data_IF_763450870370
#
_entry.id   IF_763450870370
#
_cell.length_a   1.000
_cell.length_b   1.000
_cell.length_c   1.000
_cell.angle_alpha   90.00
_cell.angle_beta   90.00
_cell.angle_gamma   90.00
#
_symmetry.space_group_name_H-M   'P 1'
#
loop_
_entity.id
_entity.type
_entity.pdbx_description
1 polymer ?
#
# COMPACT_ATOMS: atom_id res chain seq x y z
N UNK A 1 -10.91 12.13 30.05
CA UNK A 1 -9.60 11.12 29.78
C UNK A 1 -8.67 12.04 30.01
N UNK A 2 -7.85 11.25 30.86
CA UNK A 2 -6.08 11.99 30.74
C UNK A 2 -5.97 12.39 29.57
N UNK A 3 -5.54 13.51 28.99
CA UNK A 3 -4.82 13.86 27.75
C UNK A 3 -3.93 13.15 27.54
N UNK A 4 -2.61 12.94 28.03
CA UNK A 4 -1.49 12.40 27.92
C UNK A 4 -1.98 10.84 27.65
N UNK A 5 -2.91 10.31 28.11
CA UNK A 5 -3.24 8.98 27.34
C UNK A 5 -3.32 8.87 26.03
N UNK A 6 -3.74 9.44 25.12
CA UNK A 6 -4.08 9.91 23.88
C UNK A 6 -3.10 9.40 22.99
N UNK A 7 -2.09 10.34 23.74
CA UNK A 7 -0.30 10.21 22.75
C UNK A 7 0.40 8.89 23.21
N UNK A 8 0.15 8.13 24.20
CA UNK A 8 1.18 7.62 24.78
C UNK A 8 1.73 6.28 23.99
N UNK A 9 1.29 5.97 22.40
CA UNK A 9 1.74 5.49 21.84
C UNK A 9 2.76 5.86 20.88
N UNK A 10 1.86 7.29 20.37
CA UNK A 10 2.73 8.01 19.53
C UNK A 10 4.09 8.48 20.19
N UNK A 11 4.25 8.81 21.68
CA UNK A 11 4.90 9.33 22.27
C UNK A 11 6.65 8.20 22.25
N UNK A 12 6.30 7.09 21.61
CA UNK A 12 7.21 5.79 21.43
C UNK A 12 8.08 5.91 20.09
N UNK A 13 7.40 7.21 19.17
CA UNK A 13 8.09 7.46 17.91
C UNK A 13 9.15 8.21 18.47
N UNK A 14 10.34 7.92 17.96
CA UNK A 14 11.58 8.56 18.13
C UNK A 14 11.64 9.80 17.82
N UNK A 15 11.30 9.82 16.21
CA UNK A 15 11.75 10.61 14.90
C UNK A 15 10.69 11.65 14.97
N UNK A 16 9.51 11.65 15.41
CA UNK A 16 8.69 12.26 15.36
C UNK A 16 8.51 14.10 16.44
N UNK A 17 8.49 14.44 15.24
CA UNK A 17 8.82 16.39 15.83
C UNK A 17 7.29 17.23 15.17
N UNK A 18 6.28 17.14 16.68
CA UNK A 18 5.04 17.66 15.96
C UNK A 18 5.34 19.34 16.38
N UNK A 19 4.58 20.01 15.49
CA UNK A 19 4.86 21.23 15.85
C UNK A 19 3.85 21.96 16.92
N UNK A 20 3.90 22.79 17.17
CA UNK A 20 3.38 23.61 18.28
C UNK A 20 2.38 24.50 17.97
N UNK A 21 2.74 25.17 16.48
CA UNK A 21 1.90 25.74 15.77
C UNK A 21 1.29 25.32 14.10
N UNK A 22 0.49 25.09 13.48
CA UNK A 22 0.29 24.73 12.33
C UNK A 22 -0.37 25.55 11.58
N UNK A 23 -0.27 26.04 10.45
CA UNK A 23 -0.98 27.04 9.76
C UNK A 23 -1.29 25.93 7.82
N UNK A 24 -2.73 26.03 8.09
CA UNK A 24 -3.02 25.10 6.85
C UNK A 24 -4.04 26.09 5.69
N UNK A 25 -3.45 26.54 4.50
CA UNK A 25 -4.20 27.13 3.28
C UNK A 25 -4.91 26.60 2.70
N UNK A 26 -6.44 26.83 2.59
CA UNK A 26 -6.89 26.06 1.49
C UNK A 26 -7.45 24.84 2.75
N UNK A 27 -8.57 24.42 2.59
CA UNK A 27 -9.64 23.38 3.55
C UNK A 27 -10.68 22.82 2.22
N UNK A 28 -9.57 22.59 1.43
CA UNK A 28 -10.86 22.12 0.51
C UNK A 28 -10.11 20.02 0.59
N UNK A 29 -9.96 19.39 -0.32
CA UNK A 29 -9.92 18.01 0.00
C UNK A 29 -8.10 17.55 1.01
N UNK A 30 -7.76 18.34 0.53
CA UNK A 30 -5.93 18.23 1.12
C UNK A 30 -5.86 18.89 2.32
N UNK A 31 -6.55 20.25 2.12
CA UNK A 31 -6.09 21.03 3.35
C UNK A 31 -7.08 20.50 4.77
N UNK A 32 -8.52 20.20 4.27
CA UNK A 32 -9.44 19.81 5.09
C UNK A 32 -8.44 18.59 6.17
N UNK A 33 -7.91 17.60 5.36
CA UNK A 33 -7.25 16.59 5.79
C UNK A 33 -6.10 16.21 6.93
N UNK A 34 -5.56 17.37 6.25
CA UNK A 34 -4.27 18.27 6.64
C UNK A 34 -4.38 18.53 8.42
N UNK A 35 -5.27 19.59 8.40
CA UNK A 35 -6.04 19.91 9.71
C UNK A 35 -6.35 18.35 10.59
N UNK A 36 -7.16 17.75 10.20
CA UNK A 36 -7.57 16.77 10.76
C UNK A 36 -6.15 15.38 11.59
N UNK A 37 -5.36 15.42 10.30
CA UNK A 37 -4.61 14.68 11.15
C UNK A 37 -3.38 15.63 11.75
N UNK A 38 -3.00 16.88 11.58
CA UNK A 38 -2.56 17.89 12.36
C UNK A 38 -2.97 17.98 14.19
N UNK A 39 -4.50 17.77 13.71
CA UNK A 39 -5.54 18.17 15.12
C UNK A 39 -4.90 16.49 16.08
N UNK A 40 -5.31 15.40 15.09
CA UNK A 40 -4.85 14.06 15.82
C UNK A 40 -3.74 14.16 16.43
N UNK A 41 -3.05 14.65 15.87
CA UNK A 41 -0.99 14.40 15.75
C UNK A 41 -1.01 15.02 17.43
N UNK A 42 -1.74 16.12 18.09
CA UNK A 42 -1.69 16.80 19.08
C UNK A 42 -1.02 18.28 18.79
N UNK A 43 -0.83 18.78 17.25
CA UNK A 43 -0.97 19.95 17.30
C UNK A 43 -1.50 21.10 18.30
N UNK A 44 -0.69 21.82 19.14
CA UNK A 44 -1.59 22.83 19.74
C UNK A 44 -2.23 23.91 19.76
N UNK A 45 -1.91 24.67 18.04
CA UNK A 45 -2.39 25.45 17.34
C UNK A 45 -2.53 25.30 15.87
N UNK A 46 -3.70 25.52 15.31
CA UNK A 46 -3.93 25.36 13.96
C UNK A 46 -5.02 26.40 13.58
N UNK A 47 -4.22 27.47 12.78
CA UNK A 47 -4.68 28.21 11.90
C UNK A 47 -5.27 27.96 11.22
N UNK A 48 -6.20 28.08 10.36
CA UNK A 48 -7.26 27.74 9.00
C UNK A 48 -7.81 29.04 8.06
N UNK A 49 -7.05 28.69 6.86
CA UNK A 49 -7.80 29.91 5.96
C UNK A 49 -8.42 29.91 4.60
N UNK A 50 -9.46 29.94 4.80
CA UNK A 50 -10.03 29.42 3.90
C UNK A 50 -11.44 30.41 3.73
N UNK A 51 -11.96 30.59 2.28
CA UNK A 51 -12.89 31.27 1.96
C UNK A 51 -14.18 30.66 1.74
N UNK A 52 -14.43 29.35 1.12
CA UNK A 52 -15.28 28.79 0.49
C UNK A 52 -16.21 28.11 1.11
N UNK A 53 -17.60 28.23 0.43
CA UNK A 53 -18.31 26.97 1.34
C UNK A 53 -18.47 25.74 0.85
N UNK A 54 -19.77 25.04 1.58
CA UNK A 54 -19.12 24.00 1.25
C UNK A 54 -20.28 23.34 0.33
N UNK A 55 -20.25 22.69 -0.87
CA UNK A 55 -20.80 22.35 -1.57
C UNK A 55 -21.22 20.89 -1.53
N UNK A 56 -22.54 20.58 -2.35
CA UNK A 56 -23.06 18.65 -2.23
C UNK A 56 -21.89 17.97 -2.96
N UNK A 57 -20.64 18.76 -3.86
CA UNK A 57 -19.64 17.79 -4.55
C UNK A 57 -18.54 17.57 -3.48
N UNK A 58 -18.44 18.60 -2.34
CA UNK A 58 -17.30 18.24 -1.47
C UNK A 58 -17.61 17.19 -0.52
N UNK A 59 -19.00 16.76 -0.61
CA UNK A 59 -19.34 15.34 0.46
C UNK A 59 -18.34 13.83 0.02
N UNK A 60 -17.92 14.12 -1.57
CA UNK A 60 -17.21 12.92 -1.59
C UNK A 60 -16.01 12.72 -1.38
N UNK A 61 -15.32 13.49 -0.62
CA UNK A 61 -13.87 13.68 -0.20
C UNK A 61 -13.65 14.24 1.09
N UNK A 62 -14.70 15.43 1.88
CA UNK A 62 -14.52 15.85 2.89
C UNK A 62 -15.33 14.71 4.14
N UNK A 63 -15.23 14.70 5.16
CA UNK A 63 -15.84 14.02 6.18
C UNK A 63 -16.70 15.00 6.63
N UNK A 64 -17.72 15.20 5.54
CA UNK A 64 -19.24 16.55 6.06
C UNK A 64 -20.29 15.48 5.86
N UNK A 65 -21.74 15.82 6.36
CA UNK A 65 -23.21 15.57 6.30
C UNK A 65 -23.73 16.77 5.59
N UNK A 66 -25.04 16.05 4.94
CA UNK A 66 -25.40 16.91 4.45
C UNK A 66 -26.27 18.53 4.74
N UNK A 67 -26.39 18.52 6.20
CA UNK A 67 -26.46 19.57 6.55
C UNK A 67 -25.69 20.32 6.89
N UNK A 68 -24.52 19.94 6.29
CA UNK A 68 -23.11 21.72 6.05
C UNK A 68 -23.26 21.92 5.11
N UNK A 69 -23.69 21.35 3.64
CA UNK A 69 -23.93 22.60 2.60
C UNK A 69 -24.50 23.92 2.91
N UNK A 70 -23.82 24.69 2.16
CA UNK A 70 -24.21 26.38 2.32
C UNK A 70 -23.65 26.69 3.26
N UNK A 71 -22.78 25.76 4.37
CA UNK A 71 -22.32 26.76 5.35
C UNK A 71 -20.59 26.67 5.20
N UNK A 72 -19.82 27.91 6.22
CA UNK A 72 -18.15 27.79 5.46
C UNK A 72 -17.41 26.89 5.91
N UNK A 73 -16.51 26.24 4.85
CA UNK A 73 -15.80 25.51 5.10
C UNK A 73 -15.07 25.26 6.42
N UNK A 74 -14.57 26.49 6.75
CA UNK A 74 -13.46 26.49 7.92
C UNK A 74 -14.35 26.77 9.30
N UNK A 75 -15.53 27.34 9.10
CA UNK A 75 -16.98 27.52 10.50
C UNK A 75 -16.60 25.25 11.04
N UNK A 76 -17.46 24.87 9.92
CA UNK A 76 -17.50 23.25 10.00
C UNK A 76 -16.05 22.59 10.40
N UNK A 77 -15.26 22.58 9.23
CA UNK A 77 -14.18 22.32 9.69
C UNK A 77 -13.75 22.61 11.56
N UNK A 78 -13.39 23.69 11.47
CA UNK A 78 -13.78 24.25 13.06
C UNK A 78 -14.23 23.70 14.18
N UNK A 79 -15.56 23.10 14.15
CA UNK A 79 -16.41 22.77 15.00
C UNK A 79 -16.30 20.90 14.90
N UNK A 80 -15.76 20.59 14.00
CA UNK A 80 -15.02 19.01 14.04
C UNK A 80 -14.26 18.77 14.69
N UNK A 81 -12.93 19.60 14.20
CA UNK A 81 -11.78 19.79 15.00
C UNK A 81 -11.76 19.71 16.11
N UNK A 82 -12.79 20.70 16.92
CA UNK A 82 -12.99 20.81 18.20
C UNK A 82 -13.47 19.86 19.08
N UNK A 83 -14.22 19.43 18.53
CA UNK A 83 -14.77 17.91 18.94
C UNK A 83 -13.99 16.96 19.07
N UNK A 84 -13.10 17.16 17.90
CA UNK A 84 -11.86 15.56 17.94
C UNK A 84 -11.07 16.00 19.16
N UNK A 85 -10.25 16.79 19.07
CA UNK A 85 -9.47 17.10 19.76
C UNK A 85 -9.54 18.69 20.48
N UNK A 86 -10.28 18.70 21.73
CA UNK A 86 -10.46 19.84 22.55
C UNK A 86 -8.95 20.58 23.18
N UNK A 87 -7.83 19.97 23.15
CA UNK A 87 -6.33 20.58 23.12
C UNK A 87 -6.30 21.77 22.67
N UNK A 88 -6.57 21.69 21.00
CA UNK A 88 -5.95 22.17 19.70
C UNK A 88 -6.73 23.66 19.73
N UNK A 89 -6.34 24.75 19.80
CA UNK A 89 -7.01 26.14 19.84
C UNK A 89 -6.68 26.16 17.81
N UNK A 90 -8.31 26.28 17.59
CA UNK A 90 -8.64 26.75 16.21
C UNK A 90 -8.46 28.08 15.66
N UNK A 91 -7.85 28.67 15.44
CA UNK A 91 -8.03 30.14 14.69
C UNK A 91 -8.36 30.14 13.40
N UNK A 92 -9.41 30.65 12.92
CA UNK A 92 -10.10 30.34 11.29
C UNK A 92 -9.69 32.17 10.74
N UNK A 93 -9.82 32.12 9.83
CA UNK A 93 -9.45 33.49 9.01
C UNK A 93 -10.66 33.11 7.21
N UNK A 94 -11.73 33.73 7.43
CA UNK A 94 -11.96 33.64 5.92
C UNK A 94 -11.60 34.63 5.18
N UNK A 95 -10.84 34.25 4.33
CA UNK A 95 -10.34 35.40 3.87
C UNK A 95 -9.39 33.97 2.67
N UNK A 96 -9.03 35.00 1.15
CA UNK A 96 -8.15 33.80 0.49
C UNK A 96 -7.09 34.70 0.70
N UNK A 97 -5.63 34.05 0.68
CA UNK A 97 -4.14 34.84 0.22
C UNK A 97 -4.17 35.37 -0.99
N UNK A 98 -4.44 36.41 -1.48
CA UNK A 98 -4.27 37.02 -2.54
C UNK A 98 -2.96 38.08 -2.87
N UNK A 99 -2.60 38.50 -1.49
CA UNK A 99 -1.38 39.54 -1.73
C UNK A 99 -0.36 39.53 -0.63
N UNK A 100 0.93 40.11 -0.73
CA UNK A 100 1.92 39.50 0.41
C UNK A 100 1.45 40.18 2.13
N UNK A 101 0.34 41.53 2.01
CA UNK A 101 -0.22 41.75 2.98
C UNK A 101 -0.77 40.86 3.70
N UNK A 102 -1.86 39.62 3.03
CA UNK A 102 -2.74 38.55 3.23
C UNK A 102 -1.61 37.71 4.36
N UNK A 103 -0.50 37.51 3.80
CA UNK A 103 0.35 36.40 4.59
C UNK A 103 1.19 36.50 6.18
N UNK A 104 0.30 38.24 6.49
CA UNK A 104 0.76 38.18 8.17
C UNK A 104 0.12 37.45 8.86
N UNK A 105 -0.50 36.60 8.94
CA UNK A 105 -1.36 35.61 9.58
C UNK A 105 -0.92 34.30 9.54
N UNK A 106 0.24 33.99 8.87
CA UNK A 106 1.28 32.58 8.66
C UNK A 106 2.05 32.61 9.62
N UNK A 107 1.92 31.39 10.18
CA UNK A 107 3.23 31.30 11.51
C UNK A 107 3.03 29.62 11.85
N UNK A 108 4.27 29.38 12.27
CA UNK A 108 4.55 28.27 12.74
C UNK A 108 4.59 27.21 11.17
N UNK A 109 4.34 26.06 11.01
CA UNK A 109 4.75 25.34 9.93
C UNK A 109 3.56 25.07 8.99
N UNK A 110 3.75 25.77 7.83
CA UNK A 110 2.82 26.20 6.68
C UNK A 110 2.79 25.42 6.26
N UNK A 111 1.34 24.53 5.65
CA UNK A 111 0.68 24.09 4.80
C UNK A 111 -0.10 24.60 3.42
N UNK A 112 0.31 24.12 2.70
CA UNK A 112 -0.18 25.13 1.58
C UNK A 112 -1.21 23.85 0.42
N UNK A 113 -2.56 24.04 1.05
CA UNK A 113 -3.29 23.08 0.29
C UNK A 113 -3.98 23.59 -0.60
N UNK A 114 -4.43 25.12 -1.10
CA UNK A 114 -4.75 25.78 -2.09
C UNK A 114 -4.36 25.35 -3.76
N UNK A 115 -5.76 24.94 -4.52
CA UNK A 115 -5.08 25.18 -6.23
C UNK A 115 -5.10 26.17 -6.96
N UNK A 116 -5.26 28.03 -5.97
CA UNK A 116 -4.38 28.56 -6.78
C UNK A 116 -3.08 29.32 -6.85
N UNK A 117 -3.03 28.97 -8.27
CA UNK A 117 -0.99 29.01 -8.38
C UNK A 117 -0.41 30.34 -7.71
N UNK A 118 -0.92 31.21 -8.25
CA UNK A 118 -0.22 32.66 -8.05
C UNK A 118 -0.59 32.90 -6.32
N UNK A 119 -1.57 32.90 -5.39
CA UNK A 119 -1.59 31.98 -3.65
C UNK A 119 -0.41 31.16 -3.63
N UNK A 120 -0.19 30.18 -4.37
CA UNK A 120 0.94 29.08 -4.26
C UNK A 120 2.37 29.88 -4.04
N UNK A 121 2.55 30.66 -5.13
CA UNK A 121 3.69 31.07 -5.27
C UNK A 121 4.01 32.17 -4.30
N UNK A 122 3.11 33.42 -3.95
CA UNK A 122 2.80 34.26 -3.09
C UNK A 122 3.38 33.48 -1.27
N UNK A 123 2.65 32.74 -1.07
CA UNK A 123 3.19 31.72 -0.04
C UNK A 123 4.12 31.37 0.43
N UNK A 124 4.43 30.73 -0.68
CA UNK A 124 6.38 30.37 -0.80
C UNK A 124 7.16 31.18 -0.69
N UNK A 125 7.31 32.27 -1.52
CA UNK A 125 8.32 33.34 -1.40
C UNK A 125 8.21 33.96 -0.09
N UNK A 126 7.10 34.23 0.63
CA UNK A 126 6.61 35.21 1.87
C UNK A 126 7.57 33.62 2.88
N UNK A 127 6.79 32.40 2.93
CA UNK A 127 7.47 31.50 3.81
C UNK A 127 9.24 31.41 3.95
N UNK A 128 9.39 31.54 2.52
CA UNK A 128 11.22 31.67 2.43
C UNK A 128 12.24 32.98 3.00
N UNK A 129 11.11 33.80 3.09
CA UNK A 129 11.88 35.43 3.17
C UNK A 129 11.48 35.54 4.90
N UNK A 130 10.73 34.81 5.53
CA UNK A 130 10.72 34.87 6.76
C UNK A 130 11.04 33.56 7.54
N UNK A 131 12.11 32.60 7.15
CA UNK A 131 12.65 31.80 7.32
C UNK A 131 11.39 30.70 8.03
N UNK A 132 10.20 30.45 7.25
CA UNK A 132 8.97 29.64 7.66
C UNK A 132 9.07 28.28 7.15
N UNK A 133 8.48 27.41 7.13
CA UNK A 133 8.66 25.67 7.04
C UNK A 133 7.47 25.92 6.14
N UNK A 134 7.86 25.76 5.01
CA UNK A 134 6.61 25.80 3.51
C UNK A 134 6.44 24.04 3.31
N UNK A 135 5.49 24.14 3.24
CA UNK A 135 5.27 22.72 2.58
C UNK A 135 3.71 22.60 1.66
N UNK A 136 3.77 22.75 0.76
CA UNK A 136 2.97 22.45 -0.17
C UNK A 136 2.54 20.51 -0.52
N UNK A 137 1.08 20.89 -0.51
CA UNK A 137 -0.05 19.39 -0.35
C UNK A 137 -0.60 19.89 -1.77
N UNK A 138 -1.05 18.79 -2.91
CA UNK A 138 -2.55 18.90 -3.82
C UNK A 138 -1.98 17.30 -4.64
N UNK A 139 -2.75 17.26 -5.48
CA UNK A 139 -3.14 15.91 -6.66
C UNK A 139 -3.92 16.34 -7.71
N UNK A 140 -3.67 15.83 -8.72
CA UNK A 140 -4.46 16.39 -9.65
C UNK A 140 -4.83 14.42 -10.48
N UNK A 141 -6.03 14.27 -10.01
CA UNK A 141 -6.49 12.51 -10.27
C UNK A 141 -5.61 11.63 -9.62
N UNK A 142 -4.83 11.11 -10.04
CA UNK A 142 -3.93 10.11 -9.50
C UNK A 142 -2.59 10.76 -8.94
N UNK A 143 -2.31 11.42 -9.45
CA UNK A 143 -0.72 12.30 -9.42
C UNK A 143 -0.48 13.12 -8.11
N UNK A 144 0.20 12.49 -7.16
CA UNK A 144 -0.02 13.08 -5.98
C UNK A 144 1.42 14.42 -6.00
N UNK A 145 1.28 15.36 -5.14
CA UNK A 145 2.27 16.63 -5.05
C UNK A 145 2.47 17.06 -4.05
N UNK A 146 3.59 16.86 -2.94
CA UNK A 146 4.04 16.67 -2.29
C UNK A 146 5.92 17.58 -1.50
N UNK A 147 5.74 18.70 -1.71
CA UNK A 147 7.42 19.26 -1.92
C UNK A 147 7.34 20.58 -0.73
N UNK A 148 8.34 21.32 -1.04
CA UNK A 148 8.69 21.89 -0.06
C UNK A 148 9.27 23.12 -0.97
N UNK A 149 9.07 23.01 -1.78
CA UNK A 149 8.96 24.20 -2.86
C UNK A 149 7.86 24.24 -3.72
N UNK A 150 8.02 25.65 -4.81
CA UNK A 150 7.36 25.57 -5.80
C UNK A 150 7.96 25.51 -6.76
N UNK A 151 7.70 24.56 -7.80
CA UNK A 151 7.98 24.43 -8.79
C UNK A 151 8.68 25.20 -9.76
N UNK A 152 9.78 25.39 -10.32
CA UNK A 152 9.88 26.51 -11.20
C UNK A 152 9.17 26.53 -12.45
N UNK A 153 8.75 25.35 -13.42
CA UNK A 153 8.24 24.73 -14.44
C UNK A 153 6.62 24.47 -14.30
N UNK A 154 5.93 25.05 -14.16
CA UNK A 154 4.31 24.29 -14.37
C UNK A 154 4.35 24.64 -16.42
N UNK A 155 4.08 23.46 -16.49
CA UNK A 155 3.25 23.48 -18.31
C UNK A 155 1.90 24.45 -17.68
N UNK A 156 1.89 25.37 -18.24
CA UNK A 156 0.03 25.76 -18.31
C UNK A 156 -0.43 25.03 -18.81
N UNK A 157 -1.58 24.15 -18.23
CA UNK A 157 -2.20 23.49 -19.27
C UNK A 157 -3.23 24.88 -20.05
N UNK A 158 -3.06 25.11 -20.89
CA UNK A 158 -4.15 25.99 -21.25
C UNK A 158 -5.32 25.83 -21.13
N UNK A 159 -5.78 27.04 -20.84
CA UNK A 159 -7.32 27.02 -20.75
C UNK A 159 -8.33 27.43 -19.46
N UNK A 160 -8.08 27.71 -18.41
CA UNK A 160 -8.64 27.56 -16.74
C UNK A 160 -8.16 28.61 -15.91
N UNK A 161 -8.88 29.87 -16.56
CA UNK A 161 -9.02 30.78 -15.49
C UNK A 161 -8.92 30.38 -14.10
N UNK A 162 -8.64 30.55 -13.04
CA UNK A 162 -8.80 30.80 -11.79
C UNK A 162 -9.42 29.33 -11.05
N UNK A 163 -9.54 28.34 -11.21
CA UNK A 163 -9.41 27.19 -10.82
C UNK A 163 -9.76 25.94 -11.57
N UNK A 164 -8.78 24.75 -10.80
CA UNK A 164 -8.39 23.38 -11.71
C UNK A 164 -9.77 22.36 -11.68
N UNK A 165 -10.66 22.23 -12.80
CA UNK A 165 -11.44 20.90 -11.80
C UNK A 165 -10.71 20.23 -12.16
N UNK A 166 -9.97 19.26 -10.99
CA UNK A 166 -9.10 18.51 -10.92
C UNK A 166 -10.46 17.45 -10.48
N UNK A 167 -10.00 16.20 -11.16
CA UNK A 167 -11.02 14.68 -10.53
C UNK A 167 -10.71 14.22 -9.58
N UNK A 168 -11.88 14.32 -8.50
CA UNK A 168 -11.24 14.01 -7.03
C UNK A 168 -12.20 13.51 -6.11
N UNK A 169 -11.53 12.26 -5.37
CA UNK A 169 -12.19 11.69 -3.98
C UNK A 169 -11.67 11.69 -3.22
N UNK A 170 -12.12 10.95 -1.58
CA UNK A 170 -11.19 10.88 -0.81
C UNK A 170 -9.50 10.55 -0.52
N UNK A 171 -9.43 9.25 -1.18
CA UNK A 171 -8.23 8.68 -1.25
C UNK A 171 -6.97 9.49 -1.53
N UNK A 172 -6.81 10.26 -2.84
CA UNK A 172 -5.90 10.55 -2.97
C UNK A 172 -5.47 12.03 -2.13
N UNK A 173 -6.98 12.48 -1.88
CA UNK A 173 -7.15 13.76 -0.62
C UNK A 173 -5.71 13.56 0.47
N UNK A 174 -6.47 12.48 0.94
CA UNK A 174 -6.08 11.98 2.76
C UNK A 174 -4.81 11.57 2.39
N UNK A 175 -4.42 10.42 1.19
CA UNK A 175 -2.64 10.38 0.93
C UNK A 175 -1.96 11.11 0.54
N UNK A 176 -1.91 12.25 -0.20
CA UNK A 176 -1.65 13.49 -0.09
C UNK A 176 -1.22 14.28 1.26
N UNK A 177 -2.15 14.88 2.11
CA UNK A 177 -2.71 15.12 2.98
C UNK A 177 -1.51 14.15 4.45
N UNK A 178 -1.92 13.29 4.62
CA UNK A 178 -0.55 11.97 5.33
C UNK A 178 0.47 12.04 4.78
N UNK A 179 0.84 11.96 3.65
CA UNK A 179 2.49 11.96 3.62
C UNK A 179 3.09 13.70 3.67
N UNK A 180 2.46 14.76 3.71
CA UNK A 180 2.75 16.18 3.36
C UNK A 180 2.82 16.46 4.95
N UNK A 181 2.10 15.78 6.13
CA UNK A 181 2.40 15.59 7.36
C UNK A 181 3.40 14.91 7.96
N UNK A 182 3.40 13.68 7.06
CA UNK A 182 4.37 13.13 8.04
C UNK A 182 5.95 14.19 7.45
N UNK A 183 5.96 14.13 5.94
CA UNK A 183 7.19 14.78 5.30
C UNK A 183 7.70 16.04 6.12
N UNK A 184 7.05 16.79 7.39
CA UNK A 184 7.14 17.76 8.45
C UNK A 184 7.12 17.31 9.52
N UNK A 185 6.90 16.26 9.63
CA UNK A 185 6.97 15.91 11.55
C UNK A 185 8.07 14.95 11.48
N UNK A 186 8.51 14.35 10.68
CA UNK A 186 9.38 12.90 10.21
C UNK A 186 10.40 14.25 10.50
N UNK A 187 11.78 13.89 11.73
CA UNK A 187 13.04 13.99 11.22
C UNK A 187 14.02 13.84 10.00
N UNK A 188 13.71 12.43 9.94
CA UNK A 188 13.94 11.59 8.68
C UNK A 188 12.79 11.09 8.03
N UNK A 189 12.57 11.54 7.13
CA UNK A 189 11.50 10.97 5.92
C UNK A 189 12.26 10.37 4.43
N UNK A 190 12.40 9.09 4.59
CA UNK A 190 12.89 8.92 3.26
C UNK A 190 11.77 8.12 2.33
N UNK A 191 11.27 9.09 1.98
CA UNK A 191 9.74 8.94 1.04
C UNK A 191 10.26 7.10 0.08
N UNK A 192 11.31 7.03 -1.10
CA UNK A 192 11.57 6.50 -1.24
C UNK A 192 11.93 4.90 -0.97
N UNK A 193 12.62 5.23 0.48
CA UNK A 193 13.28 4.04 1.54
C UNK A 193 12.23 3.45 1.96
N UNK A 194 10.97 4.32 2.11
CA UNK A 194 9.92 4.28 3.31
C UNK A 194 8.38 3.51 2.23
N UNK A 195 8.12 4.15 1.20
CA UNK A 195 7.20 3.55 0.66
C UNK A 195 8.15 2.39 -0.04
N UNK A 196 8.97 2.30 -0.55
CA UNK A 196 9.61 1.12 -0.71
C UNK A 196 9.51 -0.16 0.45
N UNK A 197 8.86 0.17 1.33
CA UNK A 197 8.68 -0.62 2.61
C UNK A 197 7.26 -1.24 3.00
N UNK A 198 6.56 -0.01 1.99
CA UNK A 198 5.31 0.22 1.81
C UNK A 198 4.33 -1.13 1.02
N UNK A 199 4.26 -2.09 1.71
CA UNK A 199 3.60 -3.38 1.19
C UNK A 199 2.10 -3.01 0.83
N UNK A 200 2.08 -2.33 0.01
CA UNK A 200 0.13 -2.25 -0.63
C UNK A 200 -0.05 -3.79 -1.22
N UNK A 201 -0.73 -4.39 -0.40
CA UNK A 201 -1.25 -5.90 -0.75
C UNK A 201 -2.55 -5.03 -1.80
N UNK A 202 -2.55 -5.20 -3.07
CA UNK A 202 -3.54 -5.42 -3.67
C UNK A 202 -3.94 -6.73 -4.56
N UNK A 203 -3.29 -8.02 -3.95
CA UNK A 203 -3.42 -8.72 -3.88
C UNK A 203 -2.42 -10.01 -2.94
N UNK A 204 -2.87 -11.31 -2.75
CA UNK A 204 -2.04 -12.12 -1.57
C UNK A 204 -0.96 -12.03 -2.35
N UNK A 205 -0.11 -10.86 -2.39
CA UNK A 205 1.18 -11.02 -2.49
C UNK A 205 2.00 -11.53 -1.91
N UNK A 206 2.51 -12.62 -1.48
CA UNK A 206 3.54 -13.40 -0.78
C UNK A 206 4.99 -13.32 -1.51
N UNK A 207 5.26 -12.15 -0.71
CA UNK A 207 6.77 -11.96 -1.47
C UNK A 207 7.59 -13.31 -1.80
N UNK A 208 8.55 -12.93 -3.12
CA UNK A 208 9.11 -13.17 -4.20
C UNK A 208 9.66 -14.47 -3.34
N UNK A 209 10.35 -14.32 -2.44
CA UNK A 209 11.06 -14.60 -1.38
C UNK A 209 10.44 -15.96 -0.72
N UNK A 210 9.18 -15.24 0.16
CA UNK A 210 8.81 -15.88 1.20
C UNK A 210 8.14 -17.42 0.02
N UNK A 211 7.94 -17.08 -1.28
CA UNK A 211 7.10 -17.89 -2.16
C UNK A 211 7.80 -18.98 -3.13
N UNK A 212 9.47 -18.26 -2.74
CA UNK A 212 10.36 -18.88 -3.36
C UNK A 212 10.92 -19.65 -2.28
N UNK A 213 11.02 -19.95 -0.67
CA UNK A 213 11.09 -20.03 0.54
C UNK A 213 9.92 -21.40 0.50
N UNK A 214 8.92 -20.71 0.38
CA UNK A 214 7.63 -21.70 0.58
C UNK A 214 7.07 -23.24 -0.96
N UNK A 215 8.15 -22.06 -1.83
CA UNK A 215 8.45 -23.46 -2.95
C UNK A 215 9.52 -24.23 -2.39
N UNK A 216 10.58 -23.87 -2.30
CA UNK A 216 11.77 -24.65 -2.06
C UNK A 216 11.35 -25.46 -0.78
N UNK A 217 10.87 -25.45 0.37
CA UNK A 217 10.09 -26.12 1.37
C UNK A 217 8.98 -26.78 1.19
N UNK A 218 8.37 -26.64 -0.46
CA UNK A 218 7.54 -27.44 -1.13
C UNK A 218 7.99 -28.66 -1.64
N UNK A 219 9.25 -28.00 -2.56
CA UNK A 219 10.27 -28.99 -3.79
C UNK A 219 11.38 -30.29 -2.18
N UNK A 220 11.47 -29.63 -1.06
CA UNK A 220 11.97 -29.86 -0.33
C UNK A 220 11.01 -31.50 0.54
N UNK A 221 9.79 -31.45 0.79
CA UNK A 221 8.79 -31.66 1.25
C UNK A 221 8.18 -32.80 0.31
N UNK A 222 8.03 -32.33 -0.85
CA UNK A 222 8.27 -33.46 -2.49
C UNK A 222 8.73 -34.29 -2.43
N UNK A 223 10.17 -33.67 -2.32
CA UNK A 223 11.15 -35.15 -2.73
C UNK A 223 11.57 -35.89 -1.76
N UNK A 224 11.09 -35.32 0.10
CA UNK A 224 11.14 -36.13 1.17
C UNK A 224 9.99 -37.14 1.36
N UNK A 225 8.76 -36.93 0.45
CA UNK A 225 7.67 -38.02 0.46
C UNK A 225 7.28 -37.89 -1.01
N UNK A 226 8.34 -38.26 -1.76
CA UNK A 226 7.77 -38.88 -3.40
C UNK A 226 7.37 -40.24 -3.03
N UNK A 227 7.66 -40.76 -2.58
CA UNK A 227 7.08 -42.47 -1.80
C UNK A 227 6.08 -42.61 -1.88
N UNK A 228 5.06 -41.60 -1.28
CA UNK A 228 3.90 -41.41 -0.74
C UNK A 228 2.86 -41.23 -1.89
N UNK A 229 3.24 -40.52 -2.94
CA UNK A 229 2.56 -39.82 -4.30
C UNK A 229 2.99 -40.69 -5.09
N UNK A 230 3.94 -41.56 -5.13
CA UNK A 230 4.37 -42.71 -6.57
C UNK A 230 2.86 -43.18 -6.61
N UNK A 231 2.37 -43.60 -7.74
CA UNK A 231 1.13 -44.23 -7.64
C UNK A 231 1.37 -45.72 -7.69
N UNK A 232 0.93 -46.77 -6.83
CA UNK A 232 1.51 -47.91 -6.61
C UNK A 232 1.40 -48.87 -7.77
N UNK A 233 2.64 -48.93 -8.71
CA UNK A 233 2.91 -50.23 -9.55
C UNK A 233 3.17 -49.07 -10.78
N UNK A 234 4.55 -49.18 -10.89
CA UNK A 234 5.30 -48.91 -12.17
C UNK A 234 6.19 -49.60 -12.63
N UNK A 235 6.50 -50.31 -13.80
CA UNK A 235 7.80 -50.78 -14.10
C UNK A 235 8.02 -50.95 -15.30
N UNK A 236 8.75 -50.17 -16.46
CA UNK A 236 8.37 -50.51 -17.58
C UNK A 236 9.40 -50.74 -18.28
N UNK A 237 9.37 -52.04 -19.59
CA UNK A 237 10.23 -53.45 -19.78
C UNK A 237 11.08 -52.58 -21.20
N UNK A 238 12.03 -51.99 -21.48
CA UNK A 238 12.74 -51.45 -22.40
C UNK A 238 12.88 -52.67 -23.38
N UNK A 239 13.25 -54.23 -23.24
CA UNK A 239 13.55 -54.67 -24.22
C UNK A 239 12.04 -54.74 -25.36
N UNK A 240 11.05 -54.93 -24.72
CA UNK A 240 9.52 -55.28 -25.30
C UNK A 240 8.96 -54.35 -26.04
N UNK A 241 8.98 -53.15 -25.97
CA UNK A 241 8.52 -51.48 -26.35
C UNK A 241 6.65 -51.80 -26.48
N UNK A 242 6.24 -52.94 -25.87
CA UNK A 242 4.81 -53.10 -26.48
C UNK A 242 4.35 -53.75 -25.13
N UNK A 243 3.86 -53.15 -24.18
CA UNK A 243 3.13 -53.38 -23.31
C UNK A 243 2.25 -52.74 -22.84
N UNK A 244 0.84 -52.52 -23.32
CA UNK A 244 -0.13 -51.41 -23.58
C UNK A 244 -0.92 -51.75 -21.82
N UNK A 245 -0.94 -52.22 -21.21
CA UNK A 245 -1.34 -52.34 -19.24
C UNK A 245 -0.28 -52.76 -18.46
N UNK A 246 1.45 -52.37 -18.54
CA UNK A 246 2.28 -52.26 -17.81
C UNK A 246 2.28 -51.32 -16.89
N UNK A 247 1.44 -51.00 -16.05
CA UNK A 247 1.26 -50.76 -14.59
C UNK A 247 1.66 -51.33 -13.57
N UNK A 248 1.93 -52.89 -13.54
CA UNK A 248 2.07 -53.40 -12.59
C UNK A 248 3.40 -54.76 -13.04
N UNK A 249 4.75 -54.30 -12.58
CA UNK A 249 5.26 -55.20 -12.25
C UNK A 249 4.56 -55.66 -11.26
N UNK A 250 4.73 -56.57 -10.84
CA UNK A 250 3.94 -57.88 -9.39
C UNK A 250 5.72 -57.59 -8.97
N UNK A 251 6.05 -57.78 -7.39
CA UNK A 251 7.00 -58.03 -6.74
C UNK A 251 7.93 -58.96 -6.82
N UNK A 252 7.28 -60.15 -7.42
CA UNK A 252 8.19 -61.19 -8.07
C UNK A 252 9.19 -60.83 -9.38
N UNK A 253 9.82 -60.31 -8.88
CA UNK A 253 11.34 -60.16 -9.83
C UNK A 253 11.23 -60.67 -11.34
N UNK A 254 10.36 -60.32 -12.58
CA UNK A 254 10.27 -61.08 -13.65
C UNK A 254 9.49 -59.60 -14.29
N UNK A 255 9.33 -59.80 -15.70
CA UNK A 255 8.43 -59.40 -16.75
C UNK A 255 7.71 -60.83 -17.16
N UNK A 256 6.14 -60.79 -17.25
CA UNK A 256 5.51 -61.65 -18.16
C UNK A 256 5.75 -61.67 -19.17
N UNK A 257 6.00 -61.38 -20.50
CA UNK A 257 5.82 -61.31 -21.48
C UNK A 257 7.53 -61.05 -22.09
N UNK A 258 8.34 -61.16 -21.43
CA UNK A 258 9.87 -61.38 -22.00
C UNK A 258 10.34 -61.99 -20.88
N UNK A 259 9.57 -62.87 -19.48
CA UNK A 259 10.87 -63.87 -18.60
C UNK A 259 12.12 -63.14 -18.70
N UNK A 260 12.08 -61.88 -18.54
CA UNK A 260 13.13 -60.84 -18.32
C UNK A 260 13.47 -61.02 -15.83
N UNK A 261 14.32 -61.14 -15.81
CA UNK A 261 14.17 -60.99 -14.08
C UNK A 261 14.95 -59.78 -14.24
N UNK A 262 14.67 -58.99 -13.18
CA UNK A 262 15.24 -57.51 -12.70
C UNK A 262 15.41 -57.61 -11.46
N UNK A 263 16.72 -57.33 -11.25
CA UNK A 263 17.78 -57.37 -9.74
C UNK A 263 17.12 -56.27 -9.03
N UNK A 264 16.65 -56.35 -7.67
CA UNK A 264 16.25 -54.89 -6.94
C UNK A 264 17.08 -53.78 -7.40
N UNK A 265 18.04 -54.10 -7.52
CA UNK A 265 18.91 -53.17 -8.05
C UNK A 265 18.76 -52.01 -9.02
N UNK A 266 18.19 -52.77 -10.44
CA UNK A 266 17.73 -52.42 -11.62
C UNK A 266 16.37 -51.55 -11.26
N UNK A 267 15.49 -52.02 -10.57
CA UNK A 267 14.20 -51.37 -10.09
C UNK A 267 14.64 -50.16 -8.98
N UNK A 268 15.31 -50.03 -8.43
CA UNK A 268 15.51 -49.06 -7.65
C UNK A 268 16.34 -47.83 -8.47
N UNK A 269 17.12 -48.19 -9.33
CA UNK A 269 17.64 -46.97 -10.53
C UNK A 269 16.50 -46.38 -11.49
N UNK A 270 15.58 -47.45 -11.96
CA UNK A 270 14.41 -46.88 -12.82
C UNK A 270 13.42 -46.38 -11.48
N UNK A 271 13.61 -46.53 -10.80
CA UNK A 271 12.31 -45.23 -9.82
C UNK A 271 13.49 -44.06 -9.50
N UNK A 272 14.09 -44.15 -9.64
CA UNK A 272 15.20 -42.70 -9.40
C UNK A 272 15.03 -42.09 -10.53
N UNK A 273 15.24 -42.54 -11.64
CA UNK A 273 15.07 -42.12 -12.82
C UNK A 273 13.84 -41.09 -13.28
N UNK A 274 12.73 -42.15 -13.43
CA UNK A 274 11.62 -41.74 -13.52
C UNK A 274 11.03 -40.61 -12.12
N UNK A 275 11.61 -40.89 -11.03
CA UNK A 275 11.28 -39.75 -9.77
C UNK A 275 11.78 -38.09 -10.25
N UNK A 276 13.31 -38.43 -11.01
CA UNK A 276 13.76 -37.55 -11.36
C UNK A 276 13.18 -36.48 -12.51
N UNK A 277 12.63 -37.08 -13.32
CA UNK A 277 12.24 -36.86 -14.77
C UNK A 277 10.48 -36.06 -13.59
N UNK A 278 9.72 -37.22 -13.25
CA UNK A 278 8.26 -36.43 -12.62
C UNK A 278 8.66 -35.38 -12.10
N UNK A 279 9.61 -35.17 -10.95
CA UNK A 279 9.96 -33.72 -10.29
C UNK A 279 10.35 -33.02 -11.19
N UNK A 280 11.07 -33.26 -12.36
CA UNK A 280 11.56 -31.94 -13.46
C UNK A 280 10.40 -31.67 -13.82
N UNK A 281 9.37 -32.41 -14.48
CA UNK A 281 8.11 -31.73 -15.34
C UNK A 281 7.71 -31.10 -14.37
N UNK A 282 7.09 -31.20 -13.21
CA UNK A 282 6.43 -30.55 -11.66
C UNK A 282 6.93 -29.55 -11.63
N UNK A 283 8.25 -29.11 -11.44
CA UNK A 283 8.56 -27.89 -11.46
C UNK A 283 8.57 -27.37 -12.53
N UNK A 284 8.77 -27.65 -13.53
CA UNK A 284 8.33 -26.62 -14.48
C UNK A 284 6.90 -26.51 -14.72
N UNK A 285 6.04 -27.37 -14.26
CA UNK A 285 4.60 -26.54 -14.56
C UNK A 285 4.91 -25.58 -13.12
N UNK A 286 4.73 -25.88 -11.83
CA UNK A 286 5.02 -24.78 -11.01
C UNK A 286 5.38 -23.42 -11.64
N UNK A 287 6.60 -23.73 -11.82
CA UNK A 287 7.23 -22.20 -12.56
C UNK A 287 6.66 -21.70 -13.42
N UNK A 288 5.75 -22.58 -14.25
CA UNK A 288 4.88 -21.80 -15.68
C UNK A 288 4.03 -21.53 -14.88
N UNK A 289 3.32 -21.65 -13.96
CA UNK A 289 1.83 -21.03 -13.19
C UNK A 289 0.63 -22.00 -14.06
N UNK A 290 0.65 -22.70 -14.79
CA UNK A 290 -0.32 -23.88 -15.76
C UNK A 290 0.01 -25.10 -15.15
N UNK A 291 -0.66 -25.38 -14.00
CA UNK A 291 -0.65 -26.61 -13.16
C UNK A 291 -1.63 -27.74 -14.50
N UNK A 292 -1.06 -28.53 -14.63
CA UNK A 292 -1.96 -29.54 -16.12
C UNK A 292 -2.57 -30.70 -15.01
N UNK A 293 -1.70 -31.56 -14.45
CA UNK A 293 -1.88 -32.59 -13.66
C UNK A 293 -2.76 -32.59 -12.88
N UNK A 294 -3.49 -33.61 -12.96
CA UNK A 294 -5.26 -33.98 -11.86
C UNK A 294 -4.66 -33.86 -10.94
N UNK A 295 -3.22 -34.73 -10.55
CA UNK A 295 -3.04 -35.45 -9.36
C UNK A 295 -2.41 -34.31 -8.60
N UNK A 296 -1.87 -33.54 -9.11
CA UNK A 296 -1.16 -32.19 -8.88
C UNK A 296 -2.17 -31.61 -7.70
N UNK A 297 -3.04 -31.09 -8.71
CA UNK A 297 -4.46 -30.50 -8.50
C UNK A 297 -5.26 -30.70 -7.26
N UNK A 298 -5.34 -32.38 -7.19
CA UNK A 298 -5.76 -32.75 -6.22
C UNK A 298 -5.22 -32.88 -4.28
N UNK A 299 -3.49 -33.08 -4.70
CA UNK A 299 -2.86 -32.76 -3.74
C UNK A 299 -2.75 -31.55 -3.37
N UNK A 300 -3.02 -30.13 -4.04
CA UNK A 300 -2.82 -28.99 -3.91
C UNK A 300 -4.48 -28.69 -2.64
N UNK A 301 -5.37 -29.14 -3.21
CA UNK A 301 -6.64 -29.33 -2.59
C UNK A 301 -6.40 -29.89 -1.15
N UNK A 302 -5.86 -30.88 -1.36
CA UNK A 302 -5.91 -31.56 0.26
C UNK A 302 -5.11 -30.69 1.31
N UNK A 303 -3.80 -30.70 1.13
CA UNK A 303 -2.78 -29.54 1.56
C UNK A 303 -3.64 -28.21 1.88
N UNK A 304 -4.41 -27.62 1.28
CA UNK A 304 -5.19 -26.23 1.76
C UNK A 304 -5.79 -26.36 2.96
N UNK A 305 -7.13 -27.94 2.62
CA UNK A 305 -7.29 -28.25 3.99
C UNK A 305 -6.69 -28.49 5.33
N UNK A 306 -5.61 -29.09 5.11
CA UNK A 306 -4.72 -29.06 6.17
C UNK A 306 -4.13 -28.08 6.72
N UNK A 307 -3.68 -26.64 6.02
CA UNK A 307 -2.97 -25.63 6.38
C UNK A 307 -4.12 -24.67 6.75
N UNK A 308 -5.11 -24.62 6.84
CA UNK A 308 -6.12 -23.58 7.05
C UNK A 308 -6.77 -24.16 8.40
N UNK A 309 -6.10 -25.12 9.11
CA UNK A 309 -6.86 -25.42 10.85
C UNK A 309 -5.04 -25.09 11.49
N UNK A 310 -4.31 -24.62 11.37
CA UNK A 310 -3.15 -24.27 12.12
C UNK A 310 -3.85 -23.15 12.64
N UNK A 311 -4.27 -22.80 14.07
CA UNK A 311 -4.50 -20.86 14.25
C UNK A 311 -3.67 -19.93 14.19
#
# INVERSE_FOLDING_TARGET
MPQGAIYSRQELIDQLDIPEIATVIGCGGTGFWTAVFLAMSGVEELVLIDRDIIEISNLNRLLLEERHVGKKKIEVLKEILSGIRKSTRIEIHDMRIEKHSDCQVLRGKVFCCTDNLKSQQLICAYCKKNDLIYQRIGYDGTILNVSRAFPLSFKEVEGQQGYTFTPSWVVPAAIASAAGVASVMYKRLSLMEDLGKLHIQHSSFVPEKILDEAKQEREDYITDHIDDYLPSGYGYCDDCNHCDDCNRVDPEDHCSDCDKEYTQGDLDEKIAEEKEDWLKETIEEIKSGEIVSEELKEALKQWTKVNHRRP
#
